data_IF_500950877946
#
_entry.id   IF_500950877946
#
_cell.length_a   1.000
_cell.length_b   1.000
_cell.length_c   1.000
_cell.angle_alpha   90.00
_cell.angle_beta   90.00
_cell.angle_gamma   90.00
#
_symmetry.space_group_name_H-M   'P 1'
#
loop_
_entity.id
_entity.type
_entity.pdbx_description
1 polymer ?
#
# COMPACT_ATOMS: atom_id res chain seq x y z
N UNK A 1 2.85 7.71 11.03
CA UNK A 1 3.06 7.72 9.47
C UNK A 1 4.63 8.68 9.46
N UNK A 2 4.86 8.98 9.82
CA UNK A 2 6.14 10.32 9.40
C UNK A 2 7.43 9.06 9.95
N UNK A 3 7.67 8.63 10.27
CA UNK A 3 8.30 7.10 11.11
C UNK A 3 8.52 6.45 10.10
N UNK A 4 7.68 5.42 9.23
CA UNK A 4 7.56 4.55 8.55
C UNK A 4 7.95 5.37 7.13
N UNK A 5 7.57 7.01 7.01
CA UNK A 5 8.01 7.51 5.40
C UNK A 5 9.74 7.68 5.46
N UNK A 6 10.22 8.21 6.59
CA UNK A 6 11.74 8.07 7.21
C UNK A 6 12.20 6.59 6.91
N UNK A 7 11.59 5.10 7.10
CA UNK A 7 12.30 4.03 6.83
C UNK A 7 12.21 4.00 5.72
N UNK A 8 11.51 4.06 5.15
CA UNK A 8 11.41 3.48 3.43
C UNK A 8 11.25 4.85 2.31
N UNK A 9 12.08 5.74 2.60
CA UNK A 9 12.96 6.72 2.47
C UNK A 9 11.69 7.97 1.06
N UNK A 10 10.10 7.85 1.95
CA UNK A 10 9.31 8.04 1.32
C UNK A 10 9.00 7.57 0.21
N UNK A 11 9.51 5.97 0.14
CA UNK A 11 8.73 5.38 -1.07
C UNK A 11 7.98 4.21 -1.09
N UNK A 12 6.88 4.01 -1.84
CA UNK A 12 6.20 2.70 -1.95
C UNK A 12 6.51 1.59 -1.82
N UNK A 13 6.56 0.90 -0.59
CA UNK A 13 7.14 -0.81 -0.89
C UNK A 13 6.31 -1.71 -2.09
N UNK A 14 5.71 -1.40 -2.39
CA UNK A 14 4.58 -2.23 -3.80
C UNK A 14 5.58 -1.73 -4.87
N UNK A 15 5.32 -0.28 -5.26
CA UNK A 15 5.83 -0.16 -6.52
C UNK A 15 6.86 0.53 -6.76
N UNK A 16 7.57 1.41 -5.45
CA UNK A 16 9.23 1.73 -5.39
C UNK A 16 8.76 3.41 -5.82
N UNK A 17 7.46 3.47 -6.20
CA UNK A 17 7.33 5.18 -6.48
C UNK A 17 7.46 6.23 -5.35
N UNK A 18 7.78 7.74 -4.84
CA UNK A 18 7.84 8.30 -3.94
C UNK A 18 6.42 8.98 -4.09
N UNK A 19 5.99 8.45 -2.46
CA UNK A 19 4.82 9.26 -2.12
C UNK A 19 4.47 10.82 -2.55
N UNK A 20 3.90 11.28 -2.83
CA UNK A 20 3.17 12.82 -3.52
C UNK A 20 2.16 13.36 -2.77
N UNK A 21 2.08 14.82 -2.12
CA UNK A 21 1.13 15.30 -1.73
C UNK A 21 -0.32 15.33 -2.67
N UNK A 22 -1.05 14.53 -2.13
CA UNK A 22 -2.52 13.92 -3.35
C UNK A 22 -2.59 12.23 -3.29
N UNK A 23 -1.04 12.03 -2.98
CA UNK A 23 -1.63 9.73 -3.19
C UNK A 23 -2.21 9.40 -1.69
N UNK A 24 -2.87 8.50 -2.22
CA UNK A 24 -3.25 7.96 -0.66
C UNK A 24 -2.64 6.88 -0.27
N UNK A 25 -2.10 7.07 0.79
CA UNK A 25 -1.22 6.60 1.57
C UNK A 25 -1.74 5.38 2.88
N UNK A 26 -2.20 4.00 2.42
CA UNK A 26 -2.03 3.15 3.17
C UNK A 26 -1.12 2.10 3.77
N UNK A 27 -1.40 1.66 5.28
CA UNK A 27 -0.60 0.77 5.95
C UNK A 27 -0.87 -0.69 5.26
N UNK A 28 -0.14 -1.55 4.75
CA UNK A 28 0.24 -3.00 4.58
C UNK A 28 0.29 -3.70 5.54
N UNK A 29 0.03 -4.51 6.14
CA UNK A 29 0.65 -5.57 6.82
C UNK A 29 1.59 -6.82 6.22
N UNK A 30 2.66 -6.86 6.55
CA UNK A 30 3.79 -8.18 5.20
C UNK A 30 3.47 -9.23 5.78
N UNK A 31 2.85 -9.23 6.86
CA UNK A 31 2.46 -10.74 7.77
C UNK A 31 1.03 -11.34 7.54
N UNK A 32 0.43 -10.32 6.91
CA UNK A 32 -1.04 -10.48 7.72
C UNK A 32 -1.66 -10.46 8.61
N UNK A 33 -0.74 -10.16 9.70
CA UNK A 33 -1.49 -10.42 11.32
C UNK A 33 -1.61 -8.70 11.48
N UNK A 34 -2.89 -8.54 11.28
CA UNK A 34 -3.58 -6.90 11.94
C UNK A 34 -3.07 -6.80 13.43
N UNK A 35 -2.91 -7.81 14.31
CA UNK A 35 -2.15 -7.74 15.87
C UNK A 35 -0.85 -6.98 16.20
N UNK A 36 0.18 -7.19 14.54
CA UNK A 36 1.35 -7.08 14.47
C UNK A 36 1.53 -5.76 13.70
N UNK A 37 1.54 -4.40 15.10
CA UNK A 37 1.27 -2.84 14.02
C UNK A 37 3.18 -2.37 14.86
N UNK A 38 4.13 -3.70 14.46
CA UNK A 38 5.44 -2.73 14.32
C UNK A 38 6.10 -2.48 13.48
N UNK A 39 6.27 -1.49 13.10
CA UNK A 39 6.78 -0.61 11.89
C UNK A 39 7.58 -1.09 11.25
N UNK A 40 8.02 -1.99 11.58
CA UNK A 40 8.83 -3.33 11.15
C UNK A 40 8.08 -4.41 10.23
N UNK A 41 7.22 -4.69 10.48
CA UNK A 41 6.05 -5.40 9.67
C UNK A 41 4.77 -4.53 9.34
N UNK A 42 4.63 -3.45 9.33
CA UNK A 42 3.86 -2.67 8.66
C UNK A 42 4.44 -1.82 7.56
N UNK A 43 3.90 -1.60 6.19
CA UNK A 43 4.59 -0.81 5.28
C UNK A 43 3.36 -0.16 4.76
N UNK A 44 4.49 1.44 3.80
CA UNK A 44 3.30 1.98 3.81
C UNK A 44 2.91 2.11 2.04
N UNK A 45 2.05 1.83 1.59
CA UNK A 45 1.97 1.63 0.13
C UNK A 45 0.91 2.70 -0.45
N UNK A 46 0.56 2.86 -1.57
CA UNK A 46 -0.23 3.66 -2.21
C UNK A 46 -2.00 2.91 -2.60
N UNK A 47 -2.80 3.29 -1.37
CA UNK A 47 -3.92 3.32 -1.93
C UNK A 47 -3.98 2.21 -3.37
N UNK A 48 -3.84 2.85 -4.00
CA UNK A 48 -3.99 2.01 -5.61
C UNK A 48 -3.12 0.85 -5.78
N UNK A 49 -1.52 0.45 -4.88
CA UNK A 49 -0.79 -0.21 -5.33
C UNK A 49 -1.61 -1.68 -4.15
N UNK A 50 -2.04 -1.40 -3.17
CA UNK A 50 -2.93 -1.48 -1.84
C UNK A 50 -3.78 -2.54 -2.98
N UNK A 51 -4.77 -1.95 -3.15
CA UNK A 51 -5.69 -2.49 -4.18
C UNK A 51 -5.14 -3.58 -5.61
N UNK A 52 -3.82 -3.59 -5.76
CA UNK A 52 -3.41 -4.08 -6.43
C UNK A 52 -3.01 -5.28 -6.22
N UNK A 53 -2.66 -5.14 -4.75
CA UNK A 53 -1.88 -6.38 -4.08
C UNK A 53 -3.12 -7.16 -3.51
N UNK A 54 -4.24 -6.70 -4.14
CA UNK A 54 -5.44 -7.48 -2.98
C UNK A 54 -6.19 -8.20 -4.27
N UNK A 55 -5.78 -7.14 -5.56
CA UNK A 55 -7.17 -7.84 -6.72
C UNK A 55 -6.17 -8.99 -7.82
N UNK A 56 -5.07 -9.02 -7.33
CA UNK A 56 -4.21 -10.11 -8.22
C UNK A 56 -5.05 -11.43 -7.82
N UNK A 57 -5.84 -11.61 -7.09
CA UNK A 57 -7.44 -12.36 -7.01
C UNK A 57 -8.28 -12.59 -7.32
N UNK A 58 -8.81 -11.56 -8.21
CA UNK A 58 -10.30 -11.37 -8.78
C UNK A 58 -10.33 -11.08 -10.39
N UNK A 59 -10.27 -11.97 -10.93
CA UNK A 59 -11.03 -12.01 -11.83
C UNK A 59 -11.89 -11.80 -12.10
N UNK A 60 -12.70 -10.05 -11.89
CA UNK A 60 -13.59 -9.60 -12.56
C UNK A 60 -13.51 -8.44 -13.27
N UNK A 61 -14.10 -8.09 -14.46
CA UNK A 61 -14.41 -7.29 -15.38
C UNK A 61 -15.06 -6.28 -14.49
N UNK A 62 -14.63 -4.98 -14.81
CA UNK A 62 -15.55 -4.12 -14.33
C UNK A 62 -15.42 -2.95 -15.23
N UNK A 63 -16.10 -3.98 -16.45
CA UNK A 63 -16.73 -2.78 -17.66
C UNK A 63 -17.11 -1.39 -17.08
N UNK A 64 -16.49 -0.33 -18.34
CA UNK A 64 -17.06 1.28 -17.93
C UNK A 64 -18.49 1.00 -18.89
N UNK A 65 -19.00 1.05 -17.69
CA UNK A 65 -20.26 1.59 -18.98
C UNK A 65 -21.19 3.01 -18.07
N UNK A 66 -20.78 3.65 -19.78
CA UNK A 66 -21.20 5.11 -19.71
C UNK A 66 -23.01 4.82 -19.46
#
# INVERSE_FOLDING_TARGET
>A
KADLLKRQKGKCAECRGSFKDGDILEVHHQDGNHGNNKPDNVLLVHGHCHDKTHQDKGVTVKTPDS
#
